data_IF_791532435119
#
_entry.id   IF_791532435119
#
_cell.length_a   1.000
_cell.length_b   1.000
_cell.length_c   1.000
_cell.angle_alpha   90.00
_cell.angle_beta   90.00
_cell.angle_gamma   90.00
#
_symmetry.space_group_name_H-M   'P 1'
#
loop_
_entity.id
_entity.type
_entity.pdbx_description
1 polymer ?
#
# COMPACT_ATOMS: atom_id res chain seq x y z
N UNK A 1 -41.85 -0.66 18.28
CA UNK A 1 -40.64 0.10 17.97
C UNK A 1 -39.77 -1.07 17.78
N UNK A 2 -39.45 -1.75 16.36
CA UNK A 2 -38.98 -3.08 15.93
C UNK A 2 -37.26 -2.71 15.99
N UNK A 3 -37.07 -3.73 17.32
CA UNK A 3 -35.72 -3.61 17.28
C UNK A 3 -35.20 -4.63 16.15
N UNK A 4 -34.59 -4.42 15.21
CA UNK A 4 -34.04 -4.84 14.02
C UNK A 4 -32.18 -5.46 14.51
N UNK A 5 -32.61 -6.63 15.30
CA UNK A 5 -31.47 -7.41 15.63
C UNK A 5 -30.67 -7.82 14.08
N UNK A 6 -29.46 -6.99 14.19
CA UNK A 6 -28.31 -7.26 12.96
C UNK A 6 -28.53 -9.12 12.83
N UNK A 7 -28.83 -9.22 11.51
CA UNK A 7 -28.70 -10.84 11.24
C UNK A 7 -27.23 -11.45 11.34
N UNK A 8 -27.47 -12.66 11.65
CA UNK A 8 -26.19 -12.97 12.41
C UNK A 8 -24.95 -13.05 11.50
N UNK A 9 -25.24 -12.89 10.47
CA UNK A 9 -24.08 -12.97 9.27
C UNK A 9 -23.27 -11.56 9.35
N UNK A 10 -24.27 -10.11 9.74
CA UNK A 10 -23.79 -8.85 9.85
C UNK A 10 -22.73 -8.87 11.01
N UNK A 11 -23.30 -9.33 12.06
CA UNK A 11 -23.08 -9.43 13.33
C UNK A 11 -21.36 -10.44 13.28
N UNK A 12 -21.05 -11.27 12.61
CA UNK A 12 -19.85 -12.24 11.97
C UNK A 12 -18.85 -10.89 11.42
N UNK A 13 -18.94 -10.44 10.40
CA UNK A 13 -18.88 -9.67 9.68
C UNK A 13 -18.11 -8.87 10.54
N UNK A 14 -18.91 -7.85 11.79
CA UNK A 14 -18.31 -6.50 12.05
C UNK A 14 -17.31 -7.41 13.26
N UNK A 15 -17.63 -8.92 13.76
CA UNK A 15 -16.30 -9.12 14.40
C UNK A 15 -15.12 -9.62 13.83
N UNK A 16 -14.83 -10.43 12.38
CA UNK A 16 -13.94 -10.09 11.78
C UNK A 16 -13.23 -8.71 11.33
N UNK A 17 -14.04 -8.05 11.13
CA UNK A 17 -13.69 -6.52 10.93
C UNK A 17 -12.41 -6.07 11.87
N UNK A 18 -13.35 -6.16 13.15
CA UNK A 18 -12.47 -5.77 14.67
C UNK A 18 -11.28 -6.75 14.60
N UNK A 19 -11.17 -8.29 14.23
CA UNK A 19 -10.28 -8.92 14.45
C UNK A 19 -9.22 -8.50 13.53
N UNK A 20 -9.21 -8.11 11.89
CA UNK A 20 -8.33 -7.66 10.83
C UNK A 20 -7.33 -6.58 11.49
N UNK A 21 -8.65 -5.19 12.14
CA UNK A 21 -8.00 -3.98 12.74
C UNK A 21 -6.71 -4.84 13.64
N UNK A 22 -6.59 -5.08 14.48
CA UNK A 22 -6.38 -5.97 15.62
C UNK A 22 -4.93 -6.47 14.90
N UNK A 23 -5.32 -7.09 14.46
CA UNK A 23 -3.91 -7.95 13.28
C UNK A 23 -3.49 -6.81 12.24
N UNK A 24 -3.57 -5.70 11.66
CA UNK A 24 -3.24 -4.85 11.01
C UNK A 24 -2.51 -3.70 12.19
N UNK A 25 -2.59 -3.79 13.32
CA UNK A 25 -2.03 -3.16 14.49
C UNK A 25 -0.53 -3.79 14.48
N UNK A 26 -0.46 -5.11 15.04
CA UNK A 26 0.50 -5.89 14.75
C UNK A 26 1.26 -5.80 13.76
N UNK A 27 1.08 -5.48 12.92
CA UNK A 27 1.48 -5.83 11.32
C UNK A 27 2.60 -4.44 10.75
N UNK A 28 1.85 -3.24 11.81
CA UNK A 28 2.90 -2.17 11.80
C UNK A 28 4.00 -1.85 12.07
N UNK A 29 5.11 -1.22 11.88
CA UNK A 29 6.64 -0.69 12.35
C UNK A 29 5.88 -0.19 14.11
N UNK A 30 6.81 -0.43 14.78
CA UNK A 30 6.69 0.41 16.21
C UNK A 30 6.69 1.51 16.26
N UNK A 31 7.28 2.06 15.18
CA UNK A 31 7.69 3.35 14.82
C UNK A 31 6.13 4.20 14.80
N UNK A 32 5.48 3.34 13.85
CA UNK A 32 4.35 3.57 13.39
C UNK A 32 3.11 3.78 14.52
N UNK A 33 3.06 2.91 15.28
CA UNK A 33 2.44 2.47 16.61
C UNK A 33 2.77 3.09 17.42
N UNK A 34 3.75 4.06 17.78
CA UNK A 34 4.04 4.91 18.80
C UNK A 34 3.36 6.14 18.09
N UNK A 35 2.86 6.52 17.04
CA UNK A 35 2.22 7.56 16.49
C UNK A 35 1.06 7.80 16.54
N UNK A 36 0.31 6.25 16.41
CA UNK A 36 -1.48 6.21 16.71
C UNK A 36 -1.84 6.47 18.33
N UNK A 37 -2.52 7.16 18.20
CA UNK A 37 -3.60 7.19 19.52
C UNK A 37 -4.46 6.07 19.76
N UNK A 38 -3.10 4.94 20.79
CA UNK A 38 -4.20 4.14 20.98
C UNK A 38 -4.13 3.70 22.25
N UNK A 39 -5.04 3.41 23.36
CA UNK A 39 -5.23 3.28 24.64
C UNK A 39 -3.98 2.29 25.00
N UNK A 40 -3.24 2.70 26.40
CA UNK A 40 -2.11 1.97 26.16
C UNK A 40 -2.38 0.14 26.62
N UNK A 41 -3.40 -0.01 27.52
CA UNK A 41 -3.74 -1.51 27.50
C UNK A 41 -3.71 -2.05 26.28
N UNK A 42 -4.02 -1.41 25.19
CA UNK A 42 -4.03 -2.21 23.72
C UNK A 42 -2.97 -1.83 23.15
N UNK A 43 -2.17 -0.77 23.42
CA UNK A 43 -0.49 -0.77 22.75
C UNK A 43 0.10 -1.78 23.01
N UNK A 44 -0.10 -2.20 24.69
CA UNK A 44 0.89 -2.96 25.14
C UNK A 44 0.88 -4.56 24.72
N UNK A 45 -0.49 -4.88 24.67
CA UNK A 45 -0.74 -6.29 24.14
C UNK A 45 -0.70 -6.25 23.19
N UNK A 46 -0.52 -5.41 21.83
CA UNK A 46 -0.18 -5.36 20.56
C UNK A 46 1.58 -5.56 20.59
N UNK A 47 2.20 -5.01 21.28
CA UNK A 47 3.47 -4.72 21.26
C UNK A 47 3.99 -5.98 21.55
N UNK A 48 3.43 -6.90 22.56
CA UNK A 48 3.59 -8.08 23.14
C UNK A 48 3.40 -9.49 21.90
N UNK A 49 2.20 -9.10 21.37
CA UNK A 49 1.70 -9.72 20.08
C UNK A 49 2.88 -9.93 19.02
N UNK A 50 3.81 -8.90 19.23
CA UNK A 50 4.85 -8.51 17.84
C UNK A 50 6.02 -9.73 18.33
N UNK A 51 6.26 -9.51 19.69
CA UNK A 51 7.49 -10.27 20.51
C UNK A 51 6.91 -11.41 20.66
N UNK A 52 6.33 -11.93 20.01
CA UNK A 52 5.97 -13.80 20.74
C UNK A 52 6.58 -14.45 19.39
N UNK A 53 7.46 -15.21 19.39
CA UNK A 53 8.11 -16.57 18.30
C UNK A 53 6.99 -17.70 17.81
N UNK A 54 6.01 -17.52 18.95
CA UNK A 54 5.79 -19.14 18.75
C UNK A 54 3.83 -19.16 18.09
N UNK A 55 3.40 -19.61 17.17
CA UNK A 55 2.62 -19.27 16.01
C UNK A 55 1.23 -19.62 16.97
N UNK A 56 1.28 -20.73 17.58
CA UNK A 56 0.11 -20.79 18.71
C UNK A 56 -0.24 -19.58 19.71
N UNK A 57 0.62 -19.62 20.68
CA UNK A 57 0.83 -17.61 21.48
C UNK A 57 0.34 -16.71 20.80
N UNK A 58 0.81 -16.78 19.47
CA UNK A 58 0.76 -15.63 18.60
C UNK A 58 -0.61 -15.19 18.11
N UNK A 59 -1.29 -16.31 17.89
CA UNK A 59 -2.66 -16.39 17.13
C UNK A 59 -3.44 -16.02 18.51
N UNK A 60 -3.54 -17.28 20.00
CA UNK A 60 -3.79 -16.83 20.98
C UNK A 60 -4.41 -14.92 21.42
N UNK A 61 -3.11 -14.57 21.08
CA UNK A 61 -2.67 -12.66 21.74
C UNK A 61 -3.91 -12.25 20.44
N UNK A 62 -3.42 -12.50 19.27
CA UNK A 62 -4.19 -11.58 18.21
C UNK A 62 -5.98 -12.04 18.69
N UNK A 63 -6.05 -12.79 19.02
CA UNK A 63 -7.66 -13.70 19.91
C UNK A 63 -8.34 -12.54 20.60
N UNK A 64 -7.37 -12.24 21.88
CA UNK A 64 -7.45 -11.51 23.08
C UNK A 64 -7.60 -10.01 22.59
N UNK A 65 -6.35 -9.16 21.69
CA UNK A 65 -6.97 -7.92 20.93
C UNK A 65 -8.09 -7.71 20.43
N UNK A 66 -8.50 -9.12 19.79
CA UNK A 66 -9.75 -9.00 19.05
C UNK A 66 -11.02 -8.80 19.86
N UNK A 67 -10.62 -9.16 21.28
CA UNK A 67 -11.71 -9.28 22.36
C UNK A 67 -11.32 -8.16 22.77
N UNK A 68 -10.28 -7.06 22.66
CA UNK A 68 -10.38 -6.00 23.29
C UNK A 68 -11.39 -4.95 22.61
N UNK A 69 -10.56 -5.19 21.30
CA UNK A 69 -11.19 -4.21 20.14
C UNK A 69 -12.80 -4.18 20.37
N UNK A 70 -13.22 -5.39 21.14
CA UNK A 70 -14.80 -5.38 20.51
C UNK A 70 -15.79 -4.20 22.05
N UNK A 71 -14.55 -3.97 23.03
CA UNK A 71 -15.04 -2.54 24.31
C UNK A 71 -14.42 -1.31 23.97
N UNK A 72 -14.02 -1.50 22.60
CA UNK A 72 -13.43 0.12 22.60
C UNK A 72 -14.09 0.56 21.29
N UNK A 73 -14.28 1.99 21.32
CA UNK A 73 -14.48 2.88 20.65
C UNK A 73 -12.99 2.84 19.38
N UNK A 74 -13.23 2.17 18.45
CA UNK A 74 -12.52 1.39 16.73
C UNK A 74 -12.66 2.52 15.67
N UNK A 75 -13.58 3.21 15.63
CA UNK A 75 -13.38 4.08 14.53
C UNK A 75 -12.27 5.73 14.25
N UNK A 76 -12.53 5.66 15.31
CA UNK A 76 -10.40 6.70 15.49
C UNK A 76 -9.29 5.92 14.83
N UNK A 77 -9.62 4.89 15.47
CA UNK A 77 -8.12 3.40 14.98
C UNK A 77 -8.41 3.24 13.66
N UNK A 78 -9.48 2.78 13.23
CA UNK A 78 -10.09 2.60 11.78
C UNK A 78 -9.93 4.19 10.70
N UNK A 79 -9.87 4.97 11.30
CA UNK A 79 -9.41 6.05 10.49
C UNK A 79 -7.74 6.66 10.45
N UNK A 80 -7.47 6.38 11.31
CA UNK A 80 -5.75 6.71 11.79
C UNK A 80 -5.34 5.25 11.01
N UNK A 81 -5.29 4.16 10.85
CA UNK A 81 -4.97 2.81 9.92
C UNK A 81 -5.12 3.45 8.13
N UNK A 82 -6.73 3.92 7.93
CA UNK A 82 -6.92 4.60 6.45
C UNK A 82 -6.09 5.59 6.03
N UNK A 83 -5.60 6.80 6.98
CA UNK A 83 -5.04 7.55 6.54
C UNK A 83 -3.37 6.74 6.37
N UNK A 84 -3.11 5.94 7.24
CA UNK A 84 -2.01 5.37 6.88
C UNK A 84 -1.76 4.50 5.89
N UNK A 85 -2.93 3.83 5.43
CA UNK A 85 -2.71 3.60 3.98
C UNK A 85 -3.19 4.39 2.10
N UNK A 86 -3.49 5.86 3.04
CA UNK A 86 -3.34 6.37 1.65
C UNK A 86 -1.46 6.76 1.69
N UNK A 87 -1.59 6.62 0.05
CA UNK A 87 -0.18 6.98 -0.63
C UNK A 87 -0.26 8.69 -0.44
N UNK A 88 1.03 8.74 0.34
CA UNK A 88 2.18 10.04 0.46
C UNK A 88 1.85 11.07 -0.63
N UNK A 89 1.64 12.12 0.10
CA UNK A 89 1.89 13.04 -1.35
C UNK A 89 2.36 12.80 -2.07
N UNK A 90 3.76 12.92 -1.45
CA UNK A 90 4.97 12.20 -2.93
C UNK A 90 4.99 10.79 -2.96
N UNK A 91 4.38 9.66 -2.92
CA UNK A 91 3.67 8.91 -3.98
C UNK A 91 3.07 9.09 -4.82
N UNK A 92 2.10 9.78 -4.77
CA UNK A 92 0.80 9.69 -5.60
C UNK A 92 1.90 10.90 -6.20
N UNK A 93 2.68 11.81 -6.36
CA UNK A 93 3.11 12.80 -7.51
C UNK A 93 3.90 12.12 -7.83
N UNK A 94 4.81 11.05 -7.54
CA UNK A 94 5.67 10.01 -8.56
C UNK A 94 5.08 9.47 -9.72
N UNK A 95 3.54 8.60 -8.66
CA UNK A 95 2.65 7.75 -10.12
C UNK A 95 2.52 8.76 -10.83
N UNK A 96 2.23 10.02 -10.29
CA UNK A 96 1.15 10.80 -11.93
C UNK A 96 2.79 11.51 -12.43
N UNK A 97 3.42 11.53 -12.05
CA UNK A 97 5.02 11.78 -13.27
C UNK A 97 5.50 10.42 -13.98
N UNK A 98 5.21 9.27 -13.17
CA UNK A 98 5.51 8.01 -14.03
C UNK A 98 4.82 7.77 -15.28
N UNK A 99 3.54 7.93 -14.69
CA UNK A 99 2.47 8.10 -15.82
C UNK A 99 2.42 8.79 -17.03
N UNK A 100 2.75 10.14 -16.65
CA UNK A 100 3.07 11.28 -17.42
C UNK A 100 3.68 10.85 -18.82
N UNK A 101 5.03 10.56 -18.05
CA UNK A 101 6.24 10.42 -18.91
C UNK A 101 6.21 9.31 -19.56
N UNK A 102 5.89 8.12 -19.49
CA UNK A 102 5.67 6.62 -19.94
C UNK A 102 4.32 7.46 -21.23
N UNK A 103 3.40 7.80 -20.77
CA UNK A 103 2.40 7.86 -22.12
C UNK A 103 2.80 8.97 -23.31
N UNK A 104 3.45 10.23 -22.55
CA UNK A 104 4.35 11.13 -23.69
C UNK A 104 5.27 10.39 -24.56
N UNK A 105 6.20 9.60 -23.76
CA UNK A 105 7.36 8.39 -24.72
C UNK A 105 6.65 7.32 -25.77
N UNK A 106 5.60 7.13 -25.34
CA UNK A 106 5.13 5.90 -26.08
C UNK A 106 4.33 6.67 -27.14
N UNK A 107 4.12 7.75 -26.79
CA UNK A 107 3.04 9.20 -28.04
C UNK A 107 4.00 10.08 -29.22
N UNK A 108 5.80 10.39 -28.50
CA UNK A 108 6.40 11.36 -29.26
C UNK A 108 7.98 10.82 -28.76
N UNK A 109 8.50 10.86 -29.67
CA UNK A 109 9.94 10.23 -30.14
C UNK A 109 10.97 11.32 -28.56
N UNK A 110 10.28 12.37 -29.86
CA UNK A 110 11.37 13.44 -28.48
C UNK A 110 10.99 13.58 -27.08
N UNK A 111 9.93 12.82 -26.37
CA UNK A 111 9.88 13.08 -25.11
C UNK A 111 10.43 11.92 -24.56
N UNK A 112 10.97 10.73 -25.21
CA UNK A 112 12.25 9.93 -24.81
C UNK A 112 13.62 10.55 -25.15
N UNK A 113 13.94 11.49 -26.01
CA UNK A 113 14.91 12.06 -26.05
C UNK A 113 15.49 13.21 -24.92
N UNK A 114 14.00 13.91 -24.40
CA UNK A 114 14.15 14.70 -22.97
C UNK A 114 14.06 14.04 -21.97
N UNK A 115 13.75 12.74 -22.21
CA UNK A 115 13.62 11.80 -20.28
C UNK A 115 15.32 11.37 -20.43
N UNK A 116 15.95 10.87 -21.44
CA UNK A 116 16.91 10.41 -21.08
C UNK A 116 18.11 11.57 -21.16
N UNK A 117 18.18 12.73 -21.44
CA UNK A 117 18.90 14.26 -21.18
C UNK A 117 18.64 14.75 -19.67
N UNK A 118 17.06 14.33 -19.18
CA UNK A 118 17.28 15.10 -17.25
C UNK A 118 17.48 13.65 -16.81
N UNK A 119 17.58 12.13 -17.37
CA UNK A 119 17.98 11.02 -16.85
C UNK A 119 19.58 10.47 -17.25
N UNK A 120 20.61 10.93 -17.40
CA UNK A 120 21.28 10.35 -18.09
C UNK A 120 21.68 8.92 -17.28
N UNK A 121 21.50 8.66 -17.10
CA UNK A 121 21.59 7.15 -15.72
C UNK A 121 20.84 5.57 -16.79
N UNK A 122 19.82 6.82 -16.97
CA UNK A 122 18.65 5.84 -17.76
C UNK A 122 19.06 4.30 -18.82
N UNK A 123 18.99 3.37 -19.11
CA UNK A 123 19.36 2.55 -19.73
C UNK A 123 18.24 2.67 -21.28
N UNK A 124 18.84 3.37 -22.15
CA UNK A 124 18.38 3.75 -23.34
C UNK A 124 17.84 2.88 -24.32
N UNK A 125 19.03 1.50 -24.25
CA UNK A 125 18.28 0.63 -25.20
C UNK A 125 17.32 -0.02 -25.02
N UNK A 126 16.87 -0.33 -23.40
CA UNK A 126 16.03 -1.16 -22.73
C UNK A 126 14.69 -0.43 -22.60
N UNK A 127 14.40 0.77 -22.65
CA UNK A 127 13.44 2.00 -22.22
C UNK A 127 13.05 1.86 -24.13
N UNK A 128 13.33 1.95 -25.16
CA UNK A 128 13.39 2.23 -26.90
C UNK A 128 12.94 1.05 -26.89
N UNK A 129 13.59 -0.22 -26.44
CA UNK A 129 12.59 -1.81 -26.55
C UNK A 129 11.70 -1.76 -26.15
N UNK A 130 11.15 -1.26 -24.76
CA UNK A 130 9.53 -1.08 -24.62
C UNK A 130 8.89 -0.13 -24.94
N UNK A 131 9.44 0.79 -25.36
CA UNK A 131 8.35 1.43 -25.92
C UNK A 131 8.20 1.32 -27.34
N UNK A 132 8.82 0.46 -27.91
CA UNK A 132 8.62 0.46 -29.23
C UNK A 132 7.77 -1.24 -29.16
N UNK A 133 7.66 -2.33 -27.97
CA UNK A 133 6.72 -3.08 -27.89
C UNK A 133 5.65 -2.50 -27.41
N UNK A 134 5.34 -1.41 -26.76
CA UNK A 134 4.10 -0.80 -26.43
C UNK A 134 3.43 -0.22 -27.35
N UNK A 135 4.11 0.39 -28.55
CA UNK A 135 3.99 1.12 -29.77
C UNK A 135 2.90 0.14 -30.79
N UNK A 136 3.36 -1.33 -30.72
CA UNK A 136 3.27 -2.35 -31.61
C UNK A 136 1.64 -2.91 -31.38
N UNK A 137 1.09 -3.61 -31.94
CA UNK A 137 -0.42 -4.55 -31.48
C UNK A 137 -0.64 -5.17 -30.36
N UNK A 138 -2.00 -4.69 -30.03
CA UNK A 138 -2.29 -4.99 -28.08
C UNK A 138 -2.19 -6.57 -28.19
N UNK A 139 -1.03 -6.90 -27.17
CA UNK A 139 -0.67 -8.29 -27.14
C UNK A 139 -0.52 -8.51 -25.76
N UNK A 140 -0.73 -9.90 -25.25
CA UNK A 140 -0.13 -9.98 -23.64
C UNK A 140 1.10 -9.19 -23.48
N UNK A 141 2.31 -9.17 -24.44
CA UNK A 141 3.08 -8.78 -23.91
C UNK A 141 3.37 -7.53 -24.65
N UNK A 142 2.67 -6.64 -24.93
CA UNK A 142 2.48 -5.21 -24.78
C UNK A 142 1.85 -4.55 -23.47
N UNK A 143 0.75 -5.19 -23.19
CA UNK A 143 0.56 -5.06 -21.63
C UNK A 143 1.59 -5.08 -20.77
N UNK A 144 2.55 -6.25 -20.59
CA UNK A 144 3.09 -6.81 -19.67
C UNK A 144 4.69 -5.16 -20.15
N UNK A 145 5.06 -5.08 -21.17
CA UNK A 145 6.03 -3.96 -21.78
C UNK A 145 5.74 -2.78 -21.26
N UNK A 146 4.48 -2.49 -20.97
CA UNK A 146 3.53 -1.28 -20.48
C UNK A 146 4.05 -0.99 -18.78
N UNK A 147 3.68 -2.50 -18.14
CA UNK A 147 3.95 -2.25 -16.57
C UNK A 147 5.32 -2.24 -16.86
N UNK A 148 6.08 -3.10 -17.22
CA UNK A 148 7.86 -2.62 -17.10
C UNK A 148 8.23 -1.16 -17.30
N UNK A 149 7.69 -0.80 -18.46
CA UNK A 149 8.01 0.36 -18.96
C UNK A 149 8.13 1.46 -17.53
N UNK A 150 6.68 1.06 -17.10
CA UNK A 150 6.87 2.05 -15.57
C UNK A 150 7.48 1.96 -14.88
N UNK A 151 7.76 0.63 -14.24
CA UNK A 151 8.61 0.23 -13.18
C UNK A 151 10.04 1.09 -13.38
N UNK A 152 10.44 0.53 -14.96
CA UNK A 152 11.93 1.70 -15.08
C UNK A 152 11.97 2.98 -14.79
N UNK A 153 10.82 3.65 -15.38
CA UNK A 153 10.67 5.29 -15.13
C UNK A 153 10.77 5.49 -13.85
N UNK A 154 9.91 4.92 -12.90
CA UNK A 154 9.70 5.09 -11.38
C UNK A 154 10.98 5.57 -10.97
N UNK A 155 11.53 3.89 -10.98
CA UNK A 155 13.39 3.90 -10.52
C UNK A 155 13.67 4.91 -11.10
N UNK A 156 13.83 5.47 -11.77
CA UNK A 156 14.90 6.70 -12.54
C UNK A 156 14.24 8.06 -11.70
N UNK A 157 13.20 8.21 -11.90
CA UNK A 157 12.14 9.59 -11.36
C UNK A 157 12.34 9.43 -9.88
N UNK A 158 12.53 8.67 -8.89
CA UNK A 158 12.51 8.39 -7.14
C UNK A 158 14.16 8.58 -7.16
N UNK A 159 15.76 7.68 -7.70
CA UNK A 159 16.67 8.07 -8.33
C UNK A 159 17.49 9.24 -8.42
N UNK A 160 16.83 10.53 -8.55
CA UNK A 160 17.23 11.68 -9.00
C UNK A 160 16.59 13.13 -7.37
N UNK A 161 15.77 12.15 -7.09
CA UNK A 161 15.43 13.04 -5.91
C UNK A 161 16.00 13.21 -4.43
N UNK A 162 17.28 12.03 -4.69
CA UNK A 162 18.35 12.23 -3.55
C UNK A 162 19.22 13.05 -4.34
#
# INVERSE_FOLDING_TARGET
MESSRPSKTKQKKQMEELQNIGKALVELPKDVLKKLDLPDYLRDEVLEAKNIPQNGAKRRQLQFIGKIMRKIEVDPIREQLEQLKQPSAQEVKLLHATESWREKMIKNDESYKEFIDIYQTADSTKLKELISSCRGPATSSSKSSYRSLFRVISRYIEEKKD
#
